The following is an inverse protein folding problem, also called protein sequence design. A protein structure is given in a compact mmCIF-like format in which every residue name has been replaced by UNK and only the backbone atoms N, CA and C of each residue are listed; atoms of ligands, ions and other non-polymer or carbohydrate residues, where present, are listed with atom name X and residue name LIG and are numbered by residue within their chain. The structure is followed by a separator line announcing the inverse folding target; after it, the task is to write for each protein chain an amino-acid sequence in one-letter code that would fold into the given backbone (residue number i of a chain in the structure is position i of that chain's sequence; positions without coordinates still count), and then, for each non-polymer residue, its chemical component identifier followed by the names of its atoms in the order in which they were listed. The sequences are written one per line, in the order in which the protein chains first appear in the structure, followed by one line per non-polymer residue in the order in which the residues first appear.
data_IF_036110776450
#
_entry.id   IF_036110776450
#
_cell.length_a   1.000
_cell.length_b   1.000
_cell.length_c   1.000
_cell.angle_alpha   90.00
_cell.angle_beta   90.00
_cell.angle_gamma   90.00
#
_symmetry.space_group_name_H-M   'P 1'
#
loop_
_entity.id
_entity.type
_entity.pdbx_description
1 polymer ?
#
# COMPACT_ATOMS: atom_id res chain seq x y z
N UNK A 1 -8.46 134.81 -48.09
CA UNK A 1 -9.71 134.12 -47.65
C UNK A 1 -9.66 132.83 -47.84
N UNK A 2 -10.31 131.44 -46.88
CA UNK A 2 -10.28 130.37 -47.11
C UNK A 2 -9.02 129.78 -46.11
N UNK A 3 -8.64 129.77 -45.10
CA UNK A 3 -8.60 128.82 -44.61
C UNK A 3 -8.85 126.72 -45.10
N UNK A 4 -7.65 126.20 -45.13
CA UNK A 4 -8.15 124.81 -45.33
C UNK A 4 -8.97 124.10 -44.10
N UNK A 5 -9.99 123.42 -44.26
CA UNK A 5 -10.63 122.64 -43.70
C UNK A 5 -9.42 121.43 -42.61
N UNK A 6 -8.90 122.05 -42.35
CA UNK A 6 -8.36 120.75 -40.76
C UNK A 6 -9.31 120.03 -40.11
N UNK A 7 -10.05 118.54 -41.04
CA UNK A 7 -10.21 117.34 -40.24
C UNK A 7 -10.53 116.22 -40.86
N UNK A 8 -9.51 115.21 -41.16
CA UNK A 8 -10.05 113.80 -40.64
C UNK A 8 -11.48 113.08 -41.40
N UNK A 9 -11.76 112.78 -42.25
CA UNK A 9 -12.49 111.61 -42.31
C UNK A 9 -12.82 110.34 -41.15
N UNK A 10 -13.93 109.96 -41.57
CA UNK A 10 -14.91 109.92 -40.14
C UNK A 10 -14.97 108.90 -39.45
N UNK A 11 -13.64 108.35 -39.05
CA UNK A 11 -13.78 107.58 -38.02
C UNK A 11 -13.43 107.26 -36.51
N UNK A 12 -12.76 108.54 -36.29
CA UNK A 12 -12.30 108.41 -34.65
C UNK A 12 -12.73 110.44 -34.40
N UNK A 13 -13.65 110.19 -33.59
CA UNK A 13 -14.28 111.83 -32.69
C UNK A 13 -13.25 111.84 -30.86
N UNK A 14 -12.24 112.36 -31.06
CA UNK A 14 -11.67 113.05 -29.86
C UNK A 14 -12.25 113.45 -28.76
N UNK A 15 -13.17 113.95 -29.07
CA UNK A 15 -13.41 114.93 -27.71
C UNK A 15 -14.68 113.65 -27.11
N UNK A 16 -14.74 112.72 -27.12
CA UNK A 16 -15.35 111.40 -26.28
C UNK A 16 -14.18 111.13 -25.54
N UNK A 17 -13.13 111.52 -25.24
CA UNK A 17 -12.13 111.57 -23.96
C UNK A 17 -11.57 112.45 -23.42
N UNK A 18 -11.68 113.04 -22.42
CA UNK A 18 -11.04 114.07 -21.51
C UNK A 18 -10.75 113.81 -20.72
N UNK A 19 -10.05 112.45 -20.44
CA UNK A 19 -9.35 111.65 -19.02
C UNK A 19 -8.40 110.96 -19.67
N UNK A 20 -6.94 110.64 -19.03
CA UNK A 20 -5.80 109.46 -19.04
C UNK A 20 -6.77 108.06 -19.24
N UNK A 21 -7.97 107.89 -18.56
CA UNK A 21 -8.49 106.80 -18.15
C UNK A 21 -10.26 106.65 -18.74
N UNK A 22 -10.43 107.48 -19.65
CA UNK A 22 -11.65 107.84 -19.97
C UNK A 22 -12.22 106.24 -20.96
N UNK A 23 -13.27 105.69 -20.50
CA UNK A 23 -14.42 104.60 -21.46
C UNK A 23 -15.05 105.01 -21.97
N UNK A 24 -15.36 104.13 -23.67
CA UNK A 24 -16.49 104.63 -24.09
C UNK A 24 -17.58 103.97 -23.70
N UNK A 25 -18.92 104.52 -22.95
CA UNK A 25 -20.28 104.19 -22.52
C UNK A 25 -20.87 103.71 -23.57
N UNK A 26 -21.84 102.19 -23.26
CA UNK A 26 -22.45 102.28 -24.40
C UNK A 26 -24.06 103.28 -24.72
N UNK A 27 -24.43 103.81 -23.99
CA UNK A 27 -25.07 105.16 -23.89
C UNK A 27 -24.44 105.84 -25.19
N UNK A 28 -23.41 106.34 -24.77
CA UNK A 28 -23.18 107.55 -25.85
C UNK A 28 -22.25 107.15 -27.28
N UNK A 29 -22.46 105.60 -27.67
CA UNK A 29 -22.12 105.18 -28.69
C UNK A 29 -23.40 105.15 -29.78
N UNK A 30 -23.65 105.49 -30.60
CA UNK A 30 -24.82 105.84 -31.71
C UNK A 30 -24.96 104.13 -31.93
N UNK A 31 -26.31 103.62 -32.22
CA UNK A 31 -26.65 101.91 -32.16
C UNK A 31 -26.19 101.59 -33.40
N UNK A 32 -24.83 101.92 -34.39
CA UNK A 32 -24.67 102.04 -35.63
C UNK A 32 -22.88 101.52 -35.31
N UNK A 33 -22.52 100.62 -35.03
CA UNK A 33 -21.05 99.99 -34.64
C UNK A 33 -19.91 100.64 -34.25
N UNK A 34 -19.69 100.36 -32.91
CA UNK A 34 -18.51 100.91 -32.21
C UNK A 34 -17.06 100.15 -32.85
N UNK A 35 -16.70 99.96 -34.15
CA UNK A 35 -14.94 99.13 -33.96
C UNK A 35 -14.27 99.71 -33.84
N UNK A 36 -13.66 98.61 -32.95
CA UNK A 36 -12.47 98.48 -32.19
C UNK A 36 -11.43 97.72 -32.93
N UNK A 37 -11.13 98.49 -34.05
CA UNK A 37 -10.37 98.00 -35.09
C UNK A 37 -9.48 98.90 -35.87
N UNK A 38 -8.17 98.88 -35.13
CA UNK A 38 -7.13 99.42 -35.21
C UNK A 38 -5.75 98.52 -34.60
N UNK A 39 -4.80 98.44 -35.57
CA UNK A 39 -3.42 97.69 -35.56
C UNK A 39 -2.79 97.85 -34.10
N UNK A 40 -3.29 98.15 -33.14
CA UNK A 40 -2.69 97.84 -31.65
C UNK A 40 -3.60 96.76 -30.73
N UNK A 41 -2.46 96.03 -30.75
CA UNK A 41 -2.82 94.99 -29.14
C UNK A 41 -3.47 95.54 -28.59
N UNK A 42 -4.69 95.30 -27.86
CA UNK A 42 -5.07 95.92 -26.61
C UNK A 42 -5.01 94.89 -25.86
N UNK A 43 -3.94 95.11 -24.31
CA UNK A 43 -3.91 93.81 -23.61
C UNK A 43 -4.88 93.00 -22.80
N UNK A 44 -6.03 93.39 -22.75
CA UNK A 44 -6.97 92.72 -22.35
C UNK A 44 -8.54 93.63 -22.99
N UNK A 45 -9.44 92.72 -23.05
CA UNK A 45 -10.94 93.27 -23.39
C UNK A 45 -11.49 92.96 -21.85
N UNK A 46 -11.94 93.50 -21.09
CA UNK A 46 -12.86 93.37 -20.00
C UNK A 46 -14.34 93.66 -20.25
N UNK A 47 -15.16 92.55 -20.14
CA UNK A 47 -16.60 92.84 -20.46
C UNK A 47 -17.24 92.83 -18.92
N UNK A 48 -18.21 93.51 -18.86
CA UNK A 48 -18.88 92.91 -17.35
C UNK A 48 -19.46 92.53 -17.52
N UNK A 49 -20.20 91.83 -18.61
CA UNK A 49 -21.20 90.91 -18.76
C UNK A 49 -20.89 89.89 -19.78
N UNK A 50 -21.86 89.41 -20.16
CA UNK A 50 -21.59 88.12 -21.61
C UNK A 50 -21.18 88.96 -22.73
N UNK A 51 -19.98 88.11 -23.18
CA UNK A 51 -19.68 88.71 -24.99
C UNK A 51 -20.66 88.16 -26.14
N UNK A 52 -21.61 88.94 -26.49
CA UNK A 52 -22.19 88.46 -27.20
C UNK A 52 -21.77 88.67 -28.94
N UNK A 53 -20.78 87.63 -29.48
CA UNK A 53 -20.47 87.97 -30.51
C UNK A 53 -20.32 87.07 -31.86
N UNK A 54 -21.07 87.73 -32.84
CA UNK A 54 -21.04 86.62 -34.31
C UNK A 54 -20.20 85.78 -34.47
N UNK A 55 -18.67 86.00 -34.08
CA UNK A 55 -17.80 84.91 -34.04
C UNK A 55 -16.26 85.50 -33.22
N UNK A 56 -16.08 84.84 -32.63
CA UNK A 56 -14.64 84.62 -32.01
C UNK A 56 -13.45 85.00 -32.56
N UNK A 57 -12.46 85.38 -32.57
CA UNK A 57 -10.94 85.02 -33.31
C UNK A 57 -10.29 85.03 -32.27
N UNK A 58 -9.45 84.09 -32.11
CA UNK A 58 -8.09 83.93 -31.11
C UNK A 58 -7.20 84.31 -32.02
N UNK A 59 -5.83 85.08 -31.71
CA UNK A 59 -4.70 84.67 -32.80
C UNK A 59 -5.14 84.94 -33.89
N UNK A 60 -6.05 85.78 -34.74
CA UNK A 60 -5.64 85.94 -35.87
C UNK A 60 -6.73 84.16 -36.70
N UNK A 61 -7.23 83.57 -36.09
CA UNK A 61 -8.27 82.40 -36.27
C UNK A 61 -9.46 82.44 -35.92
N UNK A 62 -10.54 82.07 -36.36
CA UNK A 62 -11.77 82.51 -36.17
C UNK A 62 -11.83 80.69 -35.56
N UNK A 63 -12.73 80.73 -33.70
CA UNK A 63 -12.59 79.81 -33.33
C UNK A 63 -14.30 79.39 -33.16
N UNK A 64 -14.41 78.11 -33.55
CA UNK A 64 -15.45 77.51 -33.48
C UNK A 64 -15.82 77.01 -32.41
N UNK A 65 -16.91 77.42 -31.54
CA UNK A 65 -17.34 77.64 -30.30
C UNK A 65 -18.20 76.66 -29.95
N UNK A 66 -19.28 75.78 -31.41
CA UNK A 66 -20.73 75.47 -31.48
C UNK A 66 -20.17 74.42 -30.40
N UNK A 67 -18.73 73.48 -30.54
CA UNK A 67 -18.27 72.40 -29.89
C UNK A 67 -18.31 72.68 -28.36
N UNK A 68 -18.38 73.79 -27.69
CA UNK A 68 -18.58 74.11 -26.37
C UNK A 68 -19.55 74.49 -25.80
N UNK A 69 -20.75 75.20 -26.60
CA UNK A 69 -21.97 75.32 -25.84
C UNK A 69 -22.81 73.66 -25.50
N UNK A 70 -23.62 74.17 -24.26
CA UNK A 70 -24.11 72.85 -23.52
C UNK A 70 -23.62 71.67 -23.75
N UNK A 71 -22.18 71.69 -23.37
CA UNK A 71 -21.55 70.78 -22.62
C UNK A 71 -21.14 71.18 -20.83
N UNK A 72 -21.64 69.89 -20.08
CA UNK A 72 -21.43 69.88 -19.29
C UNK A 72 -20.03 69.59 -18.24
N UNK A 73 -19.38 69.94 -17.77
CA UNK A 73 -18.18 69.45 -17.59
C UNK A 73 -18.44 67.70 -16.43
N UNK A 74 -18.03 66.69 -17.23
CA UNK A 74 -17.68 65.71 -16.55
C UNK A 74 -19.20 64.25 -17.41
N UNK A 75 -19.44 65.12 -18.60
CA UNK A 75 -20.14 64.53 -19.13
C UNK A 75 -20.05 64.19 -20.85
N UNK A 76 -20.11 63.09 -21.72
CA UNK A 76 -19.85 63.19 -23.15
C UNK A 76 -21.37 63.58 -23.65
N UNK A 77 -20.88 64.92 -24.05
CA UNK A 77 -22.17 65.23 -25.13
C UNK A 77 -22.12 64.73 -26.90
N UNK A 78 -22.86 64.12 -26.98
CA UNK A 78 -22.92 63.50 -28.62
C UNK A 78 -22.19 64.51 -29.72
N UNK A 79 -21.62 64.51 -30.10
CA UNK A 79 -20.66 65.53 -31.44
C UNK A 79 -20.35 66.52 -30.75
N UNK A 80 -19.45 66.75 -29.58
CA UNK A 80 -18.93 68.05 -28.23
C UNK A 80 -17.48 66.92 -28.20
N UNK A 81 -17.12 68.19 -27.68
CA UNK A 81 -15.69 67.78 -27.26
C UNK A 81 -16.22 67.39 -25.62
N UNK A 82 -14.87 66.48 -25.45
CA UNK A 82 -15.43 66.21 -23.79
C UNK A 82 -14.28 66.83 -23.22
N UNK A 83 -15.54 67.25 -22.29
CA UNK A 83 -14.75 68.11 -20.54
C UNK A 83 -14.77 67.52 -19.80
N UNK A 84 -13.88 67.01 -18.74
CA UNK A 84 -13.15 66.51 -17.81
C UNK A 84 -13.77 67.26 -16.50
N UNK A 85 -14.80 66.71 -15.71
CA UNK A 85 -15.30 67.75 -14.45
C UNK A 85 -14.14 68.01 -13.74
N UNK A 86 -14.13 69.03 -11.79
CA UNK A 86 -13.18 69.25 -11.30
C UNK A 86 -12.15 67.90 -10.61
N UNK A 87 -12.74 66.80 -11.14
CA UNK A 87 -11.84 65.63 -9.83
C UNK A 87 -11.04 64.78 -11.79
N UNK A 88 -11.08 65.41 -12.61
CA UNK A 88 -10.99 64.78 -13.91
C UNK A 88 -11.46 63.50 -14.37
N UNK A 89 -12.95 63.37 -13.82
CA UNK A 89 -13.78 62.28 -14.63
C UNK A 89 -14.50 62.84 -15.66
N UNK A 90 -14.60 61.46 -16.83
CA UNK A 90 -15.58 61.80 -17.48
C UNK A 90 -16.92 60.48 -17.42
N UNK A 91 -17.77 60.52 -17.45
CA UNK A 91 -18.64 59.95 -17.52
C UNK A 91 -19.61 59.69 -18.96
N UNK A 92 -20.13 58.40 -18.85
CA UNK A 92 -21.30 58.07 -20.44
C UNK A 92 -20.72 58.04 -21.54
N UNK A 93 -19.38 57.73 -21.48
CA UNK A 93 -19.13 56.79 -23.45
C UNK A 93 -20.08 55.43 -23.27
N UNK A 94 -20.51 55.74 -24.68
CA UNK A 94 -21.17 54.64 -25.09
C UNK A 94 -19.94 53.53 -25.23
N UNK A 95 -18.86 53.75 -25.75
CA UNK A 95 -17.86 52.82 -26.46
C UNK A 95 -16.72 53.55 -26.31
N UNK A 96 -15.93 52.72 -25.22
CA UNK A 96 -14.41 53.21 -25.25
C UNK A 96 -13.06 52.42 -25.91
N UNK A 97 -12.96 52.63 -27.20
CA UNK A 97 -12.20 51.72 -28.06
C UNK A 97 -10.33 52.13 -27.79
N UNK A 98 -9.67 51.65 -26.98
CA UNK A 98 -8.09 52.08 -26.12
C UNK A 98 -7.48 50.66 -26.40
N UNK A 99 -6.25 51.03 -27.36
CA UNK A 99 -5.12 50.18 -27.50
C UNK A 99 -5.02 49.68 -26.07
N UNK A 100 -4.13 50.21 -25.29
CA UNK A 100 -4.30 50.48 -23.84
C UNK A 100 -4.82 51.45 -22.77
N UNK A 101 -4.79 50.02 -21.50
CA UNK A 101 -6.09 50.93 -20.92
C UNK A 101 -5.02 50.59 -19.50
N UNK A 102 -4.30 51.71 -18.90
CA UNK A 102 -3.51 51.62 -17.95
C UNK A 102 -4.44 52.02 -16.20
N UNK A 103 -4.45 51.44 -15.14
CA UNK A 103 -5.05 51.98 -13.79
C UNK A 103 -6.00 50.91 -13.70
N UNK A 104 -6.52 51.17 -12.51
CA UNK A 104 -7.82 49.95 -11.78
C UNK A 104 -8.97 49.82 -12.79
N UNK A 105 -9.59 48.55 -12.72
CA UNK A 105 -11.02 48.64 -13.22
C UNK A 105 -11.28 48.24 -11.91
N UNK A 106 -12.44 49.52 -11.13
CA UNK A 106 -13.23 49.31 -10.01
C UNK A 106 -14.95 48.29 -9.43
N UNK A 107 -14.36 48.51 -10.81
CA UNK A 107 -16.56 47.14 -11.39
C UNK A 107 -15.50 46.04 -10.33
N UNK A 108 -17.06 45.88 -8.92
CA UNK A 108 -17.01 44.46 -8.69
C UNK A 108 -17.14 43.52 -9.38
N UNK A 109 -17.75 43.60 -10.36
CA UNK A 109 -18.87 42.34 -11.15
C UNK A 109 -18.34 42.67 -12.42
N UNK A 110 -17.44 41.65 -13.40
CA UNK A 110 -17.14 42.14 -14.28
C UNK A 110 -17.06 41.22 -15.52
N UNK A 111 -18.66 40.95 -15.89
CA UNK A 111 -19.49 39.94 -16.56
C UNK A 111 -19.21 39.71 -17.85
N UNK A 112 -18.62 40.43 -18.23
CA UNK A 112 -18.58 40.51 -20.06
C UNK A 112 -17.63 40.55 -20.24
N UNK A 113 -16.26 40.03 -19.51
CA UNK A 113 -14.85 39.93 -19.84
C UNK A 113 -14.65 38.28 -20.28
N UNK A 114 -14.42 38.21 -21.84
CA UNK A 114 -14.59 36.67 -22.09
C UNK A 114 -13.42 36.56 -22.36
N UNK A 115 -12.26 36.94 -22.56
CA UNK A 115 -10.97 37.00 -22.81
C UNK A 115 -9.86 38.10 -21.97
N UNK A 116 -8.94 37.37 -21.51
CA UNK A 116 -8.20 38.12 -21.41
C UNK A 116 -6.71 37.41 -21.67
N UNK A 117 -5.75 38.50 -21.68
CA UNK A 117 -3.80 38.16 -22.00
C UNK A 117 -3.26 36.86 -21.22
N UNK A 118 -2.28 37.54 -20.88
CA UNK A 118 -1.30 37.14 -19.96
C UNK A 118 -1.44 37.60 -18.20
N UNK A 119 -2.20 37.03 -17.38
CA UNK A 119 -1.96 37.43 -16.28
C UNK A 119 -0.81 36.91 -15.47
N UNK A 120 0.58 37.90 -14.86
CA UNK A 120 1.15 37.44 -14.18
C UNK A 120 1.02 37.27 -12.72
N UNK A 121 -0.25 37.32 -11.81
CA UNK A 121 -0.19 37.13 -10.75
C UNK A 121 -2.34 37.24 -10.86
N UNK A 122 -2.65 36.37 -10.21
CA UNK A 122 -4.23 35.97 -10.28
C UNK A 122 -4.90 36.00 -8.72
N UNK A 123 -5.20 36.46 -7.31
CA UNK A 123 -5.72 36.61 -6.48
C UNK A 123 -7.45 36.25 -6.80
N UNK A 124 -7.95 35.04 -6.73
CA UNK A 124 -9.49 34.87 -6.25
C UNK A 124 -9.43 34.33 -5.02
N UNK A 125 -10.28 35.52 -4.81
CA UNK A 125 -11.49 35.06 -2.97
C UNK A 125 -12.45 34.03 -3.00
N UNK A 126 -12.65 33.93 -4.03
CA UNK A 126 -13.93 32.73 -4.08
C UNK A 126 -13.16 31.34 -5.17
N UNK A 127 -14.63 31.35 -5.80
CA UNK A 127 -14.23 29.86 -6.28
C UNK A 127 -13.74 30.10 -7.86
N UNK A 128 -12.90 29.44 -8.24
CA UNK A 128 -12.51 28.99 -10.09
C UNK A 128 -13.47 27.57 -10.12
N UNK A 129 -13.91 28.64 -11.12
CA UNK A 129 -15.32 27.24 -11.88
C UNK A 129 -14.35 27.04 -13.40
N UNK A 130 -14.43 25.88 -13.89
CA UNK A 130 -14.00 25.56 -14.79
C UNK A 130 -13.13 23.98 -14.90
N UNK A 131 -11.99 24.77 -16.08
CA UNK A 131 -11.02 23.43 -16.26
C UNK A 131 -9.69 24.42 -16.57
N UNK A 132 -8.55 24.03 -15.58
CA UNK A 132 -7.25 24.04 -15.95
C UNK A 132 -6.45 23.62 -16.68
N UNK A 133 -6.40 24.30 -17.96
CA UNK A 133 -6.03 23.87 -19.10
C UNK A 133 -5.03 23.07 -19.23
N UNK A 134 -4.17 23.14 -18.45
CA UNK A 134 -2.66 22.90 -18.35
C UNK A 134 -2.28 21.07 -18.05
N UNK A 135 -1.93 20.22 -18.49
CA UNK A 135 -1.93 18.50 -17.89
C UNK A 135 -1.06 18.95 -16.89
N UNK A 136 -0.12 19.75 -16.42
CA UNK A 136 0.85 19.45 -15.33
C UNK A 136 0.55 21.08 -14.60
N UNK A 137 0.47 20.50 -13.13
CA UNK A 137 -0.07 21.75 -12.26
C UNK A 137 1.06 21.79 -10.85
N UNK A 138 2.19 21.93 -11.29
CA UNK A 138 3.30 21.61 -10.37
C UNK A 138 3.53 22.17 -9.11
N UNK A 139 3.08 23.65 -9.24
CA UNK A 139 3.08 24.25 -8.11
C UNK A 139 1.52 24.11 -7.17
N UNK A 140 0.57 23.07 -7.38
CA UNK A 140 -0.56 22.60 -6.49
C UNK A 140 -0.03 21.87 -5.68
N UNK A 141 0.26 22.62 -3.82
CA UNK A 141 0.81 21.93 -2.64
C UNK A 141 -0.46 21.60 -1.73
N UNK A 142 -1.86 21.52 -2.15
CA UNK A 142 -2.84 21.13 -1.31
C UNK A 142 -3.98 21.63 -2.13
N UNK A 143 -5.09 20.30 -1.96
CA UNK A 143 -6.27 20.95 -2.90
C UNK A 143 -7.36 20.93 -2.37
N UNK A 144 -7.16 21.33 -1.01
CA UNK A 144 -8.14 21.19 -0.07
C UNK A 144 -9.15 19.53 0.40
N UNK A 145 -10.63 19.89 0.36
CA UNK A 145 -11.51 18.46 0.03
C UNK A 145 -11.63 18.42 -1.12
N UNK A 146 -11.03 17.27 -1.71
CA UNK A 146 -11.18 16.46 -3.31
C UNK A 146 -12.10 15.65 -2.91
N UNK A 147 -13.86 15.51 -3.64
CA UNK A 147 -14.95 14.17 -3.59
C UNK A 147 -14.71 13.57 -4.32
N UNK A 148 -13.79 13.94 -5.77
CA UNK A 148 -13.27 12.72 -6.71
C UNK A 148 -12.33 13.15 -7.50
N UNK A 149 -11.43 12.30 -7.40
CA UNK A 149 -10.15 12.30 -8.56
C UNK A 149 -10.01 11.05 -8.87
N UNK A 150 -9.79 11.24 -10.35
CA UNK A 150 -9.48 10.60 -11.74
C UNK A 150 -7.68 11.06 -11.76
N UNK A 151 -7.22 9.81 -11.57
CA UNK A 151 -5.57 10.35 -12.20
C UNK A 151 -5.68 8.86 -13.22
N UNK A 152 -5.41 8.98 -14.44
CA UNK A 152 -5.30 8.60 -15.42
C UNK A 152 -3.51 7.45 -15.32
N UNK A 153 -2.46 8.18 -14.74
CA UNK A 153 -1.30 8.01 -14.40
C UNK A 153 -0.91 7.32 -12.98
N UNK A 154 0.32 7.14 -12.48
CA UNK A 154 0.93 6.34 -11.74
C UNK A 154 0.44 7.42 -10.64
N UNK A 155 0.09 7.16 -9.52
CA UNK A 155 0.10 7.69 -8.24
C UNK A 155 1.40 7.32 -6.83
N UNK A 156 2.52 8.67 -6.95
CA UNK A 156 3.28 8.57 -6.42
C UNK A 156 3.07 9.39 -5.32
N UNK A 157 3.49 8.59 -4.45
CA UNK A 157 3.08 8.88 -2.77
C UNK A 157 3.01 8.19 -1.86
N UNK A 158 2.64 8.27 -0.50
CA UNK A 158 2.47 7.29 0.32
C UNK A 158 0.42 7.60 0.60
N UNK A 159 -0.11 6.38 0.86
CA UNK A 159 -1.69 6.75 1.23
C UNK A 159 -1.81 6.88 2.77
N UNK A 160 -2.01 7.57 3.33
CA UNK A 160 -2.49 8.08 5.15
C UNK A 160 -3.06 7.46 5.58
N UNK A 161 -4.07 7.17 4.96
CA UNK A 161 -5.24 6.44 5.74
C UNK A 161 -5.20 4.53 6.08
N UNK A 162 -5.02 4.54 7.52
CA UNK A 162 -4.72 3.17 7.68
C UNK A 162 -5.73 2.25 7.36
N UNK A 163 -7.44 2.53 7.07
CA UNK A 163 -8.31 1.61 6.66
C UNK A 163 -8.07 2.06 5.18
N UNK A 164 -8.60 1.27 4.13
CA UNK A 164 -8.35 1.38 2.60
C UNK A 164 -9.30 0.59 2.40
N UNK A 165 -10.99 0.89 2.62
CA UNK A 165 -11.76 -0.09 2.07
C UNK A 165 -11.81 -0.71 1.18
N UNK A 166 -11.73 0.66 0.06
CA UNK A 166 -12.74 0.45 -1.47
C UNK A 166 -11.03 0.20 -2.37
N UNK A 167 -10.08 -0.28 -1.72
CA UNK A 167 -9.23 -0.81 -2.39
C UNK A 167 -9.65 -2.65 -3.22
N UNK A 168 -10.44 -2.57 -4.09
CA UNK A 168 -10.38 -3.56 -5.25
C UNK A 168 -10.18 -4.81 -5.57
N UNK A 169 -8.78 -4.30 -5.78
CA UNK A 169 -8.14 -4.94 -6.51
C UNK A 169 -6.29 -3.97 -6.37
N UNK A 170 -5.46 -4.97 -6.55
CA UNK A 170 -4.16 -4.29 -6.80
C UNK A 170 -3.41 -4.96 -8.02
N UNK A 171 -2.13 -4.35 -8.30
CA UNK A 171 -1.18 -4.97 -9.69
C UNK A 171 -0.32 -5.88 -8.68
N UNK A 172 0.98 -5.53 -9.39
CA UNK A 172 1.72 -6.90 -8.62
C UNK A 172 2.52 -5.51 -7.56
N UNK A 173 2.66 -6.38 -6.59
CA UNK A 173 3.23 -5.61 -5.33
C UNK A 173 5.23 -6.30 -5.30
N UNK A 174 6.00 -5.65 -5.47
CA UNK A 174 7.36 -5.78 -5.50
C UNK A 174 8.00 -6.41 -3.75
N UNK A 175 7.25 -5.71 -3.20
CA UNK A 175 7.38 -5.98 -1.51
C UNK A 175 6.40 -5.56 -1.25
N UNK A 176 5.58 -6.35 0.02
CA UNK A 176 4.78 -6.15 1.00
C UNK A 176 5.22 -6.52 2.65
N UNK A 177 4.98 -5.39 3.43
CA UNK A 177 5.01 -5.32 4.97
C UNK A 177 3.71 -5.30 5.36
N UNK A 178 3.38 -5.64 6.04
CA UNK A 178 2.19 -5.64 7.20
C UNK A 178 2.14 -5.86 8.27
N UNK A 179 2.25 -5.26 9.18
CA UNK A 179 2.39 -5.42 10.32
C UNK A 179 1.25 -5.55 11.32
N UNK A 180 0.09 -6.14 11.01
CA UNK A 180 -0.68 -6.95 11.65
C UNK A 180 -0.77 -8.57 10.90
N UNK A 181 -2.08 -9.31 10.76
CA UNK A 181 -2.61 -10.25 10.44
C UNK A 181 -2.13 -9.87 8.53
N UNK A 182 -1.71 -10.91 8.02
CA UNK A 182 -2.00 -11.39 6.12
C UNK A 182 -3.22 -12.23 6.16
N UNK A 183 -4.62 -11.65 5.90
CA UNK A 183 -5.56 -12.50 5.49
C UNK A 183 -5.31 -12.85 4.24
N UNK A 184 -4.96 -14.06 3.88
CA UNK A 184 -5.38 -14.48 1.97
C UNK A 184 -6.75 -15.45 1.91
N UNK A 185 -7.34 -14.71 1.33
CA UNK A 185 -8.75 -15.10 1.21
C UNK A 185 -8.71 -16.52 -0.58
N UNK A 186 -7.82 -16.42 -1.01
CA UNK A 186 -7.13 -17.11 -2.49
C UNK A 186 -8.11 -18.57 -2.42
N UNK A 187 -8.66 -18.36 -3.77
CA UNK A 187 -9.51 -19.91 -3.79
C UNK A 187 -8.24 -20.53 -4.29
N UNK A 188 -6.62 -19.51 -4.97
CA UNK A 188 -5.70 -20.94 -5.61
C UNK A 188 -4.66 -20.79 -4.84
N UNK A 189 -3.40 -21.06 -5.17
CA UNK A 189 -2.24 -21.68 -4.28
C UNK A 189 -1.46 -20.28 -3.89
N UNK A 190 -0.92 -20.66 -2.37
CA UNK A 190 0.29 -18.96 -1.91
C UNK A 190 1.58 -19.77 -2.59
N UNK A 191 2.13 -18.99 -3.25
CA UNK A 191 3.37 -19.22 -4.15
C UNK A 191 4.09 -18.50 -3.10
N UNK A 192 5.58 -18.98 -2.47
CA UNK A 192 6.77 -17.79 -1.92
C UNK A 192 7.80 -18.49 -2.84
N UNK A 193 8.52 -17.21 -3.54
CA UNK A 193 9.53 -17.56 -4.57
C UNK A 193 11.01 -18.16 -3.54
N UNK A 194 11.12 -18.13 -2.01
CA UNK A 194 12.31 -18.42 -1.33
C UNK A 194 11.67 -19.19 -0.30
N UNK A 195 11.08 -18.62 1.02
CA UNK A 195 11.06 -19.82 1.97
C UNK A 195 9.76 -18.55 2.97
N UNK A 196 8.83 -19.64 3.74
CA UNK A 196 7.89 -19.15 4.84
C UNK A 196 8.77 -19.25 5.92
N UNK A 197 9.01 -17.96 6.36
CA UNK A 197 9.69 -17.45 7.79
C UNK A 197 8.45 -17.30 8.85
N UNK A 198 8.50 -18.20 10.20
CA UNK A 198 7.35 -17.54 11.38
C UNK A 198 8.76 -17.26 12.20
N UNK A 199 8.37 -15.85 12.59
CA UNK A 199 9.37 -15.30 13.49
C UNK A 199 8.69 -14.85 14.73
N UNK A 200 8.60 -15.56 16.21
CA UNK A 200 8.04 -15.83 17.45
C UNK A 200 6.66 -15.81 17.24
N UNK A 201 6.11 -16.32 16.60
CA UNK A 201 4.98 -16.96 16.77
C UNK A 201 4.43 -17.97 17.83
N UNK A 202 3.51 -17.97 19.01
CA UNK A 202 3.49 -18.73 19.92
C UNK A 202 2.94 -20.00 19.04
N UNK A 203 2.20 -19.95 17.96
CA UNK A 203 0.60 -20.57 17.20
C UNK A 203 1.67 -21.68 16.53
N UNK A 204 1.95 -22.77 16.28
CA UNK A 204 2.32 -23.31 14.83
C UNK A 204 1.48 -23.16 13.63
N UNK A 205 2.13 -23.21 12.48
CA UNK A 205 1.54 -23.69 11.25
C UNK A 205 0.03 -24.35 11.15
N UNK A 206 -0.78 -23.92 11.53
CA UNK A 206 -2.00 -24.32 11.53
C UNK A 206 -2.82 -24.72 10.30
N UNK A 207 -2.86 -26.03 8.94
CA UNK A 207 -3.15 -26.31 8.33
C UNK A 207 -4.89 -26.65 8.39
N UNK A 208 -5.71 -26.27 7.94
CA UNK A 208 -7.24 -26.94 8.52
C UNK A 208 -7.85 -27.27 7.35
N UNK A 209 -8.23 -27.80 6.76
CA UNK A 209 -9.14 -28.31 5.90
C UNK A 209 -10.53 -28.07 5.81
N UNK A 210 -11.51 -27.11 5.96
CA UNK A 210 -12.86 -27.01 6.54
C UNK A 210 -14.08 -27.64 5.52
N UNK A 211 -13.90 -28.33 4.18
CA UNK A 211 -14.65 -28.55 3.47
C UNK A 211 -14.41 -30.58 3.46
N UNK A 212 -15.70 -31.08 3.60
CA UNK A 212 -15.68 -32.74 4.02
C UNK A 212 -15.42 -33.21 2.82
N UNK A 213 -15.30 -33.17 1.49
CA UNK A 213 -14.44 -33.56 0.63
C UNK A 213 -13.20 -33.39 -0.51
N UNK A 214 -12.35 -32.77 0.43
CA UNK A 214 -10.78 -32.56 -0.13
C UNK A 214 -9.90 -33.31 0.71
N UNK A 215 -9.22 -33.64 -0.44
CA UNK A 215 -8.33 -34.47 0.31
C UNK A 215 -7.30 -33.44 1.13
N UNK A 216 -7.47 -33.38 2.21
CA UNK A 216 -6.03 -33.01 3.36
C UNK A 216 -4.69 -33.23 3.02
N UNK A 217 -4.07 -33.00 2.61
CA UNK A 217 -2.70 -33.64 2.34
C UNK A 217 -1.32 -32.29 2.81
N UNK A 218 -0.67 -31.81 3.43
CA UNK A 218 0.89 -31.83 3.62
C UNK A 218 1.69 -32.30 3.06
N UNK A 219 2.02 -32.32 1.25
CA UNK A 219 3.25 -32.39 1.04
C UNK A 219 4.54 -31.87 1.10
N UNK A 220 5.77 -32.52 1.44
CA UNK A 220 7.00 -31.90 1.72
C UNK A 220 7.77 -33.27 0.71
N UNK A 221 8.06 -32.20 -0.14
CA UNK A 221 8.85 -32.87 -0.94
C UNK A 221 10.01 -32.06 -1.81
N UNK A 222 11.05 -32.42 -2.19
CA UNK A 222 12.12 -31.86 -2.79
C UNK A 222 12.91 -32.33 -3.78
N UNK A 223 13.16 -31.67 -4.85
CA UNK A 223 13.54 -32.38 -6.55
C UNK A 223 14.99 -32.74 -6.31
N UNK A 224 15.50 -32.67 -5.15
CA UNK A 224 16.96 -32.31 -4.47
C UNK A 224 17.58 -32.05 -3.54
N UNK A 225 17.87 -32.54 -2.63
CA UNK A 225 18.94 -32.50 -0.83
C UNK A 225 17.45 -33.08 -0.42
N UNK A 226 18.11 -33.27 0.79
CA UNK A 226 17.43 -33.92 2.41
C UNK A 226 16.02 -33.30 3.01
N UNK A 227 14.95 -33.60 3.03
CA UNK A 227 14.04 -33.06 3.78
C UNK A 227 14.13 -33.43 5.74
N UNK A 228 14.36 -32.21 5.86
CA UNK A 228 14.37 -32.38 7.08
C UNK A 228 12.77 -31.60 8.35
N UNK A 229 12.99 -32.56 9.05
CA UNK A 229 11.61 -32.19 10.34
C UNK A 229 12.05 -32.52 11.13
N UNK A 230 12.14 -31.08 12.15
CA UNK A 230 13.04 -31.42 13.50
C UNK A 230 12.76 -30.05 14.33
N UNK A 231 13.33 -30.14 15.41
CA UNK A 231 13.66 -29.09 15.91
C UNK A 231 14.87 -28.66 16.55
N UNK A 232 15.57 -27.58 16.88
CA UNK A 232 16.50 -26.87 16.60
C UNK A 232 17.26 -26.89 18.11
N UNK A 233 15.98 -27.31 19.18
CA UNK A 233 16.20 -26.85 20.36
C UNK A 233 16.43 -28.75 21.02
N UNK A 234 16.05 -28.63 22.36
CA UNK A 234 15.42 -30.33 23.06
C UNK A 234 14.04 -30.34 22.83
N UNK A 235 13.47 -30.50 22.21
CA UNK A 235 11.95 -31.28 21.76
C UNK A 235 12.27 -31.82 21.11
N UNK A 236 10.83 -32.86 21.14
CA UNK A 236 11.15 -34.14 20.66
C UNK A 236 9.49 -33.86 19.12
N UNK A 237 10.18 -34.30 17.85
CA UNK A 237 9.22 -34.23 16.63
C UNK A 237 8.23 -35.38 16.96
N UNK A 238 6.74 -35.20 17.10
CA UNK A 238 5.81 -36.22 16.74
C UNK A 238 4.41 -36.05 15.76
N UNK A 239 4.30 -36.69 15.42
CA UNK A 239 2.93 -37.56 14.77
C UNK A 239 1.81 -37.47 15.68
N UNK A 240 0.65 -36.65 15.74
CA UNK A 240 -0.34 -36.82 16.61
C UNK A 240 -1.42 -36.97 15.89
N UNK A 241 -2.37 -37.86 16.32
CA UNK A 241 -4.30 -38.11 15.98
C UNK A 241 -5.20 -37.85 16.90
N UNK A 242 -6.31 -36.96 16.96
CA UNK A 242 -6.91 -36.81 18.15
C UNK A 242 -5.97 -36.24 19.45
N UNK A 243 -5.15 -35.42 19.04
CA UNK A 243 -4.75 -35.15 20.35
C UNK A 243 -3.27 -36.18 21.10
N UNK A 244 -3.49 -36.76 20.55
CA UNK A 244 -2.34 -38.52 20.90
C UNK A 244 -1.41 -38.00 20.09
N UNK A 245 -0.01 -38.43 20.88
CA UNK A 245 1.40 -38.68 19.94
C UNK A 245 1.08 -40.17 19.48
N UNK A 246 1.37 -40.38 17.90
CA UNK A 246 1.59 -41.64 17.40
C UNK A 246 2.91 -42.17 17.15
N UNK A 247 3.79 -41.40 17.11
CA UNK A 247 5.50 -41.48 17.00
C UNK A 247 5.99 -40.63 17.38
N UNK A 248 7.20 -40.61 17.62
CA UNK A 248 7.56 -39.69 18.38
C UNK A 248 9.20 -39.79 18.07
N UNK A 249 9.99 -38.89 17.80
CA UNK A 249 11.67 -39.07 17.66
C UNK A 249 11.86 -38.02 19.18
N UNK A 250 12.46 -38.81 20.21
CA UNK A 250 12.53 -38.17 21.27
C UNK A 250 13.93 -37.24 21.07
N UNK A 251 13.87 -36.56 22.45
CA UNK A 251 15.43 -35.82 22.47
C UNK A 251 16.82 -36.52 22.23
N UNK A 252 16.65 -37.47 22.54
CA UNK A 252 18.25 -38.75 22.20
C UNK A 252 17.87 -38.81 20.69
N UNK A 253 17.34 -38.84 20.14
CA UNK A 253 16.82 -39.14 18.52
C UNK A 253 16.42 -40.76 18.80
N UNK A 254 15.64 -41.28 19.61
CA UNK A 254 14.73 -42.53 19.38
C UNK A 254 13.41 -42.38 19.23
N UNK A 255 13.55 -43.20 17.91
CA UNK A 255 11.62 -43.30 17.55
C UNK A 255 11.13 -44.06 17.85
N UNK A 256 9.78 -43.50 18.84
CA UNK A 256 8.99 -44.29 19.14
C UNK A 256 7.57 -44.49 19.06
N UNK A 257 7.02 -45.62 19.13
CA UNK A 257 5.64 -46.06 18.76
C UNK A 257 4.97 -45.59 20.10
N UNK A 258 4.85 -43.96 20.43
CA UNK A 258 4.36 -44.13 21.56
C UNK A 258 2.98 -44.75 22.31
N UNK A 259 1.92 -44.63 21.49
CA UNK A 259 0.53 -45.54 21.56
C UNK A 259 0.37 -47.36 21.72
N UNK A 260 1.87 -47.83 21.48
CA UNK A 260 1.89 -48.80 21.35
C UNK A 260 1.12 -50.18 22.89
N UNK A 261 0.01 -50.85 22.69
CA UNK A 261 0.20 -51.51 23.59
C UNK A 261 -0.05 -52.79 23.47
N UNK A 262 0.04 -53.33 22.58
CA UNK A 262 0.22 -55.32 21.95
C UNK A 262 -0.98 -55.61 22.12
N UNK A 263 -2.24 -55.00 21.59
CA UNK A 263 -3.50 -55.27 21.67
C UNK A 263 -4.43 -54.68 20.47
N UNK A 264 -4.16 -53.10 20.43
CA UNK A 264 -5.43 -52.41 19.57
C UNK A 264 -4.55 -51.33 18.94
N UNK A 265 -3.59 -51.11 19.38
CA UNK A 265 -2.75 -49.44 19.43
C UNK A 265 -1.52 -49.57 18.90
N UNK A 266 -0.28 -49.24 18.02
CA UNK A 266 0.89 -49.75 18.12
C UNK A 266 1.53 -49.87 15.89
N UNK A 267 2.64 -50.34 16.30
CA UNK A 267 3.72 -50.39 15.41
C UNK A 267 2.68 -51.91 14.50
N UNK A 268 2.02 -51.87 13.45
CA UNK A 268 1.58 -52.64 12.83
C UNK A 268 2.49 -52.95 11.07
N UNK A 269 2.59 -54.46 10.96
CA UNK A 269 3.39 -54.52 9.57
C UNK A 269 2.39 -55.31 8.63
N UNK A 270 2.01 -55.14 7.47
CA UNK A 270 1.28 -55.34 6.59
C UNK A 270 -0.08 -54.98 6.75
N UNK A 271 -0.81 -54.23 7.52
CA UNK A 271 -1.73 -54.34 8.74
C UNK A 271 -2.03 -55.40 9.95
N UNK A 272 -1.41 -56.40 10.38
CA UNK A 272 -1.30 -56.72 11.14
C UNK A 272 -0.59 -55.99 12.62
N UNK A 273 -0.95 -55.68 13.64
CA UNK A 273 -0.44 -55.26 15.19
C UNK A 273 0.34 -56.42 15.21
N UNK A 274 2.59 -55.31 15.51
CA UNK A 274 3.13 -56.45 16.24
C UNK A 274 2.29 -56.69 18.17
N UNK A 275 2.03 -57.63 18.65
CA UNK A 275 1.25 -57.40 19.65
C UNK A 275 2.14 -57.81 20.92
N UNK A 276 3.74 -57.94 20.20
CA UNK A 276 4.98 -57.96 21.66
C UNK A 276 5.73 -56.78 22.00
N UNK A 277 5.82 -57.12 23.23
CA UNK A 277 6.19 -56.30 24.09
C UNK A 277 7.24 -56.03 23.82
N UNK A 278 8.23 -54.62 24.30
CA UNK A 278 9.57 -54.32 24.13
C UNK A 278 10.50 -54.84 24.66
N UNK A 279 10.19 -55.82 25.62
CA UNK A 279 11.06 -57.02 26.18
C UNK A 279 11.16 -57.92 25.58
N UNK A 280 9.87 -58.27 25.11
CA UNK A 280 9.56 -59.32 24.22
C UNK A 280 10.52 -59.63 22.99
N UNK A 281 10.28 -58.42 22.16
CA UNK A 281 11.53 -58.65 21.32
C UNK A 281 12.59 -58.78 21.61
N UNK A 282 13.25 -57.66 22.90
CA UNK A 282 14.61 -57.65 23.41
C UNK A 282 14.94 -59.04 23.52
N UNK A 283 14.20 -60.35 23.90
CA UNK A 283 14.96 -61.49 24.00
C UNK A 283 15.23 -62.11 22.79
N UNK A 284 15.35 -61.68 22.20
CA UNK A 284 15.59 -61.71 20.13
C UNK A 284 17.14 -61.11 20.11
N UNK A 285 18.06 -60.52 21.12
CA UNK A 285 19.08 -60.20 21.36
C UNK A 285 20.25 -61.16 21.80
N UNK A 286 20.89 -62.01 21.06
CA UNK A 286 21.92 -63.40 21.68
C UNK A 286 23.15 -63.14 20.41
N UNK A 287 24.27 -63.05 20.86
CA UNK A 287 24.99 -63.58 20.68
C UNK A 287 25.16 -64.48 19.56
N UNK A 288 25.07 -64.78 18.12
CA UNK A 288 25.44 -66.08 17.26
C UNK A 288 26.34 -67.25 17.99
N UNK A 289 25.51 -68.36 18.31
CA UNK A 289 26.15 -69.72 18.52
C UNK A 289 25.93 -70.19 19.92
N UNK A 290 25.28 -68.79 20.42
CA UNK A 290 24.94 -68.84 22.36
C UNK A 290 23.91 -68.97 22.43
N UNK A 291 23.27 -69.41 23.18
CA UNK A 291 22.01 -69.67 24.30
C UNK A 291 22.53 -68.41 25.41
N UNK A 292 21.40 -67.70 25.60
CA UNK A 292 21.40 -66.47 27.18
C UNK A 292 20.60 -66.37 27.60
N UNK A 293 20.67 -66.33 29.06
CA UNK A 293 19.18 -66.42 29.76
C UNK A 293 18.00 -65.70 29.44
N UNK A 294 17.10 -66.17 29.61
CA UNK A 294 15.78 -65.07 29.45
C UNK A 294 16.11 -64.53 28.19
N UNK A 295 16.26 -65.44 27.01
CA UNK A 295 16.05 -65.19 25.74
C UNK A 295 15.24 -65.95 24.48
N UNK A 296 14.99 -65.84 23.74
CA UNK A 296 14.18 -66.47 23.09
C UNK A 296 14.57 -67.90 22.55
N UNK A 297 13.74 -69.74 22.79
CA UNK A 297 14.32 -70.56 21.77
C UNK A 297 13.02 -70.41 20.83
N UNK A 298 12.70 -70.61 19.74
CA UNK A 298 11.31 -71.17 18.79
C UNK A 298 11.52 -72.40 18.65
N UNK A 299 10.23 -73.01 19.36
CA UNK A 299 10.07 -74.75 18.81
C UNK A 299 8.87 -74.69 17.57
N UNK A 300 8.82 -75.31 17.21
CA UNK A 300 7.50 -75.11 16.07
C UNK A 300 6.25 -75.49 16.83
N UNK A 301 5.32 -75.84 15.79
CA UNK A 301 4.10 -76.48 16.23
C UNK A 301 3.96 -77.33 16.62
N UNK A 302 4.38 -78.13 16.90
CA UNK A 302 4.36 -79.84 17.43
C UNK A 302 5.48 -79.39 18.54
N UNK A 303 5.96 -78.18 19.26
CA UNK A 303 6.80 -78.27 20.24
C UNK A 303 8.12 -78.75 20.08
N UNK A 304 8.39 -78.72 18.86
CA UNK A 304 10.05 -79.86 18.78
C UNK A 304 10.86 -79.06 18.57
N UNK A 305 12.50 -79.61 19.10
CA UNK A 305 13.37 -78.57 18.22
C UNK A 305 13.80 -79.64 17.96
N UNK A 306 14.64 -78.93 16.33
CA UNK A 306 15.49 -79.90 15.58
C UNK A 306 16.64 -79.25 15.09
N UNK A 307 17.66 -79.74 14.74
CA UNK A 307 19.09 -79.00 13.59
C UNK A 307 19.87 -78.66 14.43
N UNK A 308 19.94 -78.76 15.92
CA UNK A 308 20.71 -78.09 16.76
C UNK A 308 22.02 -79.31 16.93
N UNK A 309 23.20 -78.80 16.42
CA UNK A 309 24.27 -80.18 16.37
C UNK A 309 25.38 -80.67 17.72
N UNK A 310 24.88 -79.43 19.15
CA UNK A 310 25.10 -79.28 20.41
C UNK A 310 24.00 -78.81 21.32
N UNK A 311 24.06 -79.56 22.08
CA UNK A 311 22.81 -78.73 23.39
C UNK A 311 23.13 -78.94 24.52
N UNK A 312 24.16 -78.14 24.83
CA UNK A 312 25.01 -78.09 26.33
C UNK A 312 23.98 -77.69 27.69
N UNK A 313 23.61 -78.37 28.39
CA UNK A 313 22.55 -78.41 29.64
C UNK A 313 23.11 -78.68 31.14
N UNK A 314 22.90 -77.37 31.33
CA UNK A 314 23.74 -77.17 32.78
C UNK A 314 23.02 -78.41 33.86
N UNK A 315 21.92 -78.39 33.58
CA UNK A 315 20.65 -79.00 34.27
C UNK A 315 19.54 -79.82 33.58
N UNK A 316 19.29 -81.20 33.47
CA UNK A 316 18.83 -81.62 33.07
C UNK A 316 17.94 -82.26 34.20
N UNK A 317 16.71 -81.91 34.09
CA UNK A 317 15.48 -82.86 34.96
C UNK A 317 15.18 -84.08 34.53
N UNK A 318 15.39 -85.07 34.80
CA UNK A 318 15.24 -86.59 34.17
C UNK A 318 13.65 -87.08 34.31
N UNK A 319 12.81 -86.49 35.51
CA UNK A 319 11.77 -86.13 36.34
C UNK A 319 10.29 -86.96 35.05
N UNK A 320 10.52 -85.84 34.65
CA UNK A 320 10.06 -85.91 33.39
C UNK A 320 9.71 -86.32 31.48
N UNK A 321 10.85 -87.65 31.97
CA UNK A 321 11.23 -88.02 30.78
C UNK A 321 11.41 -89.57 30.40
N UNK A 322 10.69 -90.27 30.50
CA UNK A 322 10.55 -91.50 30.77
C UNK A 322 11.77 -92.55 30.41
N UNK A 323 12.20 -92.06 28.98
CA UNK A 323 13.30 -92.60 27.94
C UNK A 323 14.42 -92.99 28.69
N UNK A 324 14.96 -91.27 29.44
CA UNK A 324 16.25 -91.35 30.42
C UNK A 324 16.04 -91.95 31.36
N UNK A 325 15.39 -91.86 32.28
CA UNK A 325 15.07 -93.42 33.22
C UNK A 325 14.98 -94.43 33.00
N UNK A 326 14.65 -94.93 31.88
CA UNK A 326 14.54 -96.43 31.45
C UNK A 326 15.73 -96.83 30.77
N UNK A 327 17.06 -95.85 30.26
CA UNK A 327 18.32 -96.32 30.11
C UNK A 327 19.07 -96.39 31.87
N UNK A 328 18.82 -95.69 32.67
CA UNK A 328 19.72 -95.60 34.02
C UNK A 328 18.86 -96.97 35.06
N UNK A 329 17.85 -96.73 35.07
CA UNK A 329 17.39 -98.05 35.85
C UNK A 329 17.63 -99.65 35.01
N UNK A 330 17.29 -99.37 33.62
CA UNK A 330 17.93 -101.06 32.70
C UNK A 330 19.49 -101.39 33.24
N UNK A 331 20.80 -100.09 32.89
CA UNK A 331 22.15 -100.19 33.46
C UNK A 331 21.99 -101.05 34.87
N UNK A 332 21.19 -99.87 35.46
CA UNK A 332 21.63 -100.37 36.79
C UNK A 332 20.97 -102.15 37.46
N UNK A 333 19.73 -102.51 36.85
CA UNK A 333 19.10 -103.28 36.47
C UNK A 333 20.22 -104.36 36.19
N UNK A 334 20.89 -104.75 34.93
CA UNK A 334 21.46 -105.33 34.17
C UNK A 334 22.60 -105.62 34.87
N UNK A 335 23.47 -104.26 35.76
CA UNK A 335 24.55 -104.40 36.58
C UNK A 335 24.50 -105.42 37.39
N UNK A 336 23.19 -105.23 38.41
CA UNK A 336 22.90 -106.14 39.50
C UNK A 336 22.12 -107.92 38.69
N UNK A 337 21.77 -108.08 37.99
CA UNK A 337 21.92 -109.21 37.69
C UNK A 337 23.04 -110.13 36.56
N UNK A 338 24.03 -109.49 36.44
CA UNK A 338 25.38 -109.60 35.79
C UNK A 338 25.81 -110.24 37.24
N UNK A 339 26.40 -109.39 38.37
CA UNK A 339 26.91 -109.64 39.30
C UNK A 339 25.74 -110.83 40.12
N UNK A 340 24.68 -110.72 40.04
CA UNK A 340 23.85 -112.24 40.73
C UNK A 340 24.89 -113.41 39.46
N UNK A 341 24.28 -113.28 38.80
CA UNK A 341 24.94 -114.46 37.58
C UNK A 341 26.08 -114.61 37.53
N UNK A 342 27.01 -113.70 38.07
CA UNK A 342 28.28 -114.10 38.36
C UNK A 342 28.67 -114.73 39.46
N UNK A 343 28.17 -114.47 41.00
CA UNK A 343 27.80 -115.22 42.13
C UNK A 343 27.23 -116.61 41.76
N UNK A 344 26.19 -116.63 41.42
CA UNK A 344 25.84 -117.79 40.63
C UNK A 344 26.76 -119.38 39.77
N UNK A 345 27.77 -118.41 39.23
CA UNK A 345 28.52 -119.28 38.43
C UNK A 345 29.76 -119.50 39.47
N UNK A 346 30.06 -118.55 40.48
CA UNK A 346 31.10 -118.91 41.14
C UNK A 346 30.49 -119.84 41.99
N UNK A 347 29.61 -120.10 42.74
CA UNK A 347 29.01 -121.06 43.82
C UNK A 347 28.53 -122.55 43.16
N UNK A 348 28.82 -122.07 41.66
CA UNK A 348 28.26 -124.10 41.03
C UNK A 348 30.05 -124.60 40.43
N UNK A 349 31.08 -124.06 40.76
CA UNK A 349 32.39 -124.34 40.00
C UNK A 349 32.12 -125.98 41.23
N UNK A 350 32.34 -126.82 40.69
CA UNK A 350 32.18 -128.45 40.98
C UNK A 350 33.70 -128.58 41.27
N UNK A 351 34.61 -128.73 42.63
CA UNK A 351 35.76 -129.14 42.46
C UNK A 351 35.75 -130.87 42.06
N UNK A 352 36.68 -130.94 40.84
CA UNK A 352 37.34 -132.10 40.38
C UNK A 352 38.16 -132.92 41.55
N UNK A 353 37.68 -133.58 42.22
CA UNK A 353 38.66 -134.74 42.81
C UNK A 353 39.45 -135.68 42.11
N UNK A 354 40.36 -135.58 41.36
CA UNK A 354 41.71 -136.40 40.82
C UNK A 354 41.93 -137.20 42.11
N UNK A 355 41.77 -138.54 41.95
CA UNK A 355 42.36 -139.98 42.51
C UNK A 355 43.34 -139.77 41.86
N UNK A 356 44.76 -139.96 42.55
CA UNK A 356 45.76 -140.70 42.51
C UNK A 356 46.79 -140.01 43.85
#
# INVERSE_FOLDING_TARGET
MSLPPTTNSPIFNSSFFLGSNDYLTIAVADKRYQKIGGTGVFSSLAVAGNLDCGSLTIAGSAVDLTSLSGVTAGTVTASKVVMVDVNKDISSFRNLPATNLTGTLQTAAQPNITSVGTLSSLTVSGNISGTLSTGAQPNITSVGTLTSLTVSGALNGTLSTAAQPNITSLGTLTSLTVSGSLNITSTGNLTLPASLTISNGTTPISCTNTTSTSTFAISIQSAGGAQDIGSTTAHQVAIRTNGTRRLTCDTSGNVDAVAHNGSTVGLKLGGTLVTATATQLNYNTVTPGTAAASKTLVIDSAGDIYGIDAIGLNNIDPTNNSALLYKGILRKKIKRLVKMVFRFMTRNSIPRRSQF
#
